data_IF_131951272971
#
_entry.id   IF_131951272971
#
_cell.length_a   1.000
_cell.length_b   1.000
_cell.length_c   1.000
_cell.angle_alpha   90.00
_cell.angle_beta   90.00
_cell.angle_gamma   90.00
#
_symmetry.space_group_name_H-M   'P 1'
#
loop_
_entity.id
_entity.type
_entity.pdbx_description
1 polymer ?
#
# COMPACT_ATOMS: atom_id res chain seq x y z
N UNK A 1 -25.81 6.98 9.70
CA UNK A 1 -24.00 6.93 11.14
C UNK A 1 -23.33 7.81 10.72
N UNK A 2 -22.81 8.42 11.47
CA UNK A 2 -21.71 9.92 11.83
C UNK A 2 -20.47 8.30 11.89
N UNK A 3 -19.00 9.03 11.55
CA UNK A 3 -18.00 8.80 11.89
C UNK A 3 -16.89 10.07 11.85
N UNK A 4 -16.29 9.95 13.46
CA UNK A 4 -15.59 10.80 14.11
C UNK A 4 -14.09 9.88 14.15
N UNK A 5 -13.23 10.76 13.98
CA UNK A 5 -11.50 10.09 13.86
C UNK A 5 -11.14 11.18 15.22
N UNK A 6 -10.77 9.92 16.07
CA UNK A 6 -10.08 10.50 17.38
C UNK A 6 -8.67 10.45 17.01
N UNK A 7 -7.35 11.47 17.73
CA UNK A 7 -6.28 11.09 17.04
C UNK A 7 -5.58 11.07 18.48
N UNK A 8 -5.22 9.68 18.46
CA UNK A 8 -3.88 9.01 19.47
C UNK A 8 -2.61 9.10 18.95
N UNK A 9 -1.49 9.30 20.18
CA UNK A 9 0.15 9.74 19.90
C UNK A 9 0.74 8.62 18.45
N UNK A 10 -0.07 7.19 18.43
CA UNK A 10 0.49 6.55 17.51
C UNK A 10 -0.95 5.66 16.91
N UNK A 11 -2.08 5.83 16.78
CA UNK A 11 -3.34 5.59 16.15
C UNK A 11 -4.33 6.21 15.98
N UNK A 12 -5.31 5.68 14.76
CA UNK A 12 -6.52 6.82 14.90
C UNK A 12 -7.80 5.33 15.58
N UNK A 13 -8.20 5.92 16.04
CA UNK A 13 -9.93 5.66 16.51
C UNK A 13 -10.59 6.47 15.72
N UNK A 14 -11.42 4.92 14.71
CA UNK A 14 -13.02 5.26 14.13
C UNK A 14 -13.70 5.28 15.09
N UNK A 15 -14.67 6.52 15.61
CA UNK A 15 -15.89 6.16 16.20
C UNK A 15 -17.33 6.03 15.40
N UNK A 16 -17.96 5.14 14.98
CA UNK A 16 -19.45 5.35 14.61
C UNK A 16 -20.47 5.46 15.34
N UNK A 17 -20.84 6.74 15.33
CA UNK A 17 -22.10 7.33 15.92
C UNK A 17 -23.28 7.46 15.07
N UNK A 18 -24.59 6.92 16.10
CA UNK A 18 -26.28 6.77 15.95
C UNK A 18 -26.07 8.57 15.18
N UNK A 19 -26.92 8.79 13.88
CA UNK A 19 -27.39 9.43 13.61
C UNK A 19 -28.89 10.04 14.01
N UNK A 20 -29.48 11.10 14.02
CA UNK A 20 -30.89 11.56 14.77
C UNK A 20 -31.48 10.57 14.21
N UNK A 21 -31.99 9.93 12.99
CA UNK A 21 -32.50 9.19 12.03
C UNK A 21 -33.00 7.86 12.58
N UNK A 22 -31.49 7.29 13.36
CA UNK A 22 -31.10 6.07 13.24
C UNK A 22 -31.29 5.74 15.49
N UNK A 23 -31.68 6.59 16.00
CA UNK A 23 -32.03 6.55 17.58
C UNK A 23 -33.11 6.32 17.85
N UNK A 24 -33.59 5.28 18.84
CA UNK A 24 -34.11 4.52 19.33
C UNK A 24 -34.50 3.35 18.53
N UNK A 25 -33.89 2.96 17.39
CA UNK A 25 -33.53 1.82 16.74
C UNK A 25 -32.34 0.69 16.78
N UNK A 26 -32.88 -0.58 16.81
CA UNK A 26 -31.72 -1.51 17.02
C UNK A 26 -30.76 -1.66 15.67
N UNK A 27 -29.57 -0.89 15.67
CA UNK A 27 -28.25 -0.58 14.49
C UNK A 27 -27.29 -1.80 15.09
N UNK A 28 -27.21 -2.55 14.03
CA UNK A 28 -25.85 -3.27 14.17
C UNK A 28 -25.02 -2.95 13.35
N UNK A 29 -23.08 -2.96 13.81
CA UNK A 29 -21.98 -2.15 12.78
C UNK A 29 -21.84 -3.38 12.60
N UNK A 30 -21.15 -3.80 11.52
CA UNK A 30 -20.43 -4.63 10.61
C UNK A 30 -19.25 -4.17 10.10
N UNK A 31 -17.59 -4.74 10.11
CA UNK A 31 -16.85 -4.36 9.32
C UNK A 31 -16.21 -5.04 9.03
N UNK A 32 -15.19 -5.30 7.87
CA UNK A 32 -14.29 -6.27 7.58
C UNK A 32 -12.90 -6.04 8.18
N UNK A 33 -12.68 -4.89 8.60
CA UNK A 33 -11.37 -4.49 9.57
C UNK A 33 -11.43 -5.47 10.24
N UNK A 34 -9.96 -6.28 10.41
CA UNK A 34 -9.07 -7.34 11.21
C UNK A 34 -9.02 -6.75 12.41
N UNK A 35 -9.50 -7.84 13.41
CA UNK A 35 -9.04 -8.14 14.79
C UNK A 35 -7.33 -8.12 14.98
N UNK A 36 -6.65 -7.50 16.11
CA UNK A 36 -5.25 -7.15 16.39
C UNK A 36 -4.68 -8.30 16.28
N UNK A 37 -3.64 -8.62 15.59
CA UNK A 37 -3.08 -9.90 14.98
C UNK A 37 -3.94 -11.25 14.26
N UNK A 38 -4.83 -10.51 13.70
CA UNK A 38 -5.49 -11.17 12.48
C UNK A 38 -4.89 -10.56 11.08
N UNK A 39 -5.15 -11.73 10.28
CA UNK A 39 -5.11 -11.45 8.64
C UNK A 39 -5.81 -10.61 8.07
N UNK A 40 -6.19 -9.62 7.42
CA UNK A 40 -7.33 -9.26 6.83
C UNK A 40 -7.86 -9.85 5.73
N UNK A 41 -9.17 -10.18 5.28
CA UNK A 41 -10.36 -10.88 4.74
C UNK A 41 -11.21 -10.41 4.43
N UNK A 42 -11.37 -9.84 3.42
CA UNK A 42 -12.17 -8.95 2.21
C UNK A 42 -13.64 -9.64 2.37
N UNK A 43 -14.26 -10.88 2.82
CA UNK A 43 -15.24 -11.72 2.71
C UNK A 43 -15.22 -11.40 4.32
N UNK A 44 -14.65 -11.84 5.48
CA UNK A 44 -15.00 -11.72 6.85
C UNK A 44 -15.36 -10.31 7.36
N UNK A 45 -16.47 -10.14 7.55
CA UNK A 45 -17.23 -9.26 8.58
C UNK A 45 -17.61 -9.60 9.69
N UNK A 46 -17.11 -8.71 10.95
CA UNK A 46 -18.05 -8.74 12.21
C UNK A 46 -18.31 -7.79 12.69
N UNK A 47 -18.79 -7.94 13.59
CA UNK A 47 -20.23 -6.58 14.20
C UNK A 47 -19.40 -5.97 15.41
N UNK A 48 -19.49 -4.93 15.78
CA UNK A 48 -18.58 -4.20 16.28
C UNK A 48 -19.68 -3.90 17.84
N UNK A 49 -19.31 -3.87 19.17
CA UNK A 49 -19.66 -3.31 20.11
C UNK A 49 -20.31 -1.99 20.40
N UNK A 50 -21.55 -1.56 20.77
CA UNK A 50 -21.81 -0.68 21.25
C UNK A 50 -21.57 -0.19 22.73
N UNK A 51 -20.26 0.80 22.66
CA UNK A 51 -20.36 1.41 24.12
C UNK A 51 -21.15 2.75 24.70
N UNK A 52 -21.88 2.28 25.76
CA UNK A 52 -22.40 3.98 26.34
C UNK A 52 -21.43 4.30 27.46
N UNK A 53 -21.10 5.20 27.25
CA UNK A 53 -20.26 6.09 28.21
C UNK A 53 -20.87 6.60 29.39
N UNK A 54 -22.69 6.81 29.18
CA UNK A 54 -22.50 8.08 30.05
C UNK A 54 -23.82 6.66 30.54
N UNK A 55 -23.65 5.82 30.67
CA UNK A 55 -25.19 5.00 31.05
C UNK A 55 -26.20 5.54 31.16
N UNK A 56 -26.62 6.85 29.82
CA UNK A 56 -28.41 6.29 29.92
C UNK A 56 -29.05 6.07 29.14
N UNK A 57 -30.47 6.03 29.52
CA UNK A 57 -31.46 5.05 28.68
C UNK A 57 -31.36 5.43 27.22
N UNK A 58 -30.71 7.18 26.90
CA UNK A 58 -31.31 6.97 25.54
C UNK A 58 -29.60 7.07 24.56
N UNK A 59 -29.65 7.17 23.24
CA UNK A 59 -28.88 6.45 22.54
C UNK A 59 -28.14 7.84 22.16
N UNK A 60 -28.08 8.90 22.87
CA UNK A 60 -27.04 9.88 22.16
C UNK A 60 -25.66 9.77 22.51
N UNK A 61 -25.44 9.26 23.11
CA UNK A 61 -23.95 9.15 22.97
C UNK A 61 -23.26 7.71 23.11
N UNK A 62 -24.14 7.04 22.45
CA UNK A 62 -23.71 5.55 22.09
C UNK A 62 -22.82 5.45 20.54
N UNK A 63 -21.31 4.95 20.79
CA UNK A 63 -20.78 4.77 19.56
C UNK A 63 -19.91 3.35 19.60
N UNK A 64 -19.54 2.68 18.46
CA UNK A 64 -18.92 1.82 18.02
C UNK A 64 -17.55 2.18 18.10
N UNK A 65 -16.35 1.79 18.40
CA UNK A 65 -15.04 2.11 18.54
C UNK A 65 -14.36 1.13 17.35
N UNK A 66 -13.62 1.60 16.86
CA UNK A 66 -12.47 0.85 15.84
C UNK A 66 -10.87 1.20 15.94
N UNK A 67 -10.03 0.61 16.61
CA UNK A 67 -9.01 1.00 16.41
C UNK A 67 -8.10 0.42 15.32
N UNK A 68 -7.25 1.68 14.44
CA UNK A 68 -6.55 1.39 13.62
C UNK A 68 -5.69 1.45 13.33
N UNK A 69 -4.64 0.49 13.41
CA UNK A 69 -3.48 -0.39 13.79
C UNK A 69 -2.92 -1.03 11.98
N UNK A 70 -3.67 -0.82 11.24
CA UNK A 70 -3.30 -1.78 9.96
C UNK A 70 -3.64 -0.49 8.81
N UNK A 71 -3.13 -0.31 7.87
CA UNK A 71 -3.16 0.18 6.55
C UNK A 71 -3.84 -0.03 5.64
N UNK A 72 -4.89 0.42 4.86
CA UNK A 72 -5.91 -0.06 4.06
C UNK A 72 -7.13 0.16 3.85
N UNK A 73 -7.66 -0.79 2.83
CA UNK A 73 -8.94 -0.57 2.31
C UNK A 73 -9.82 -1.26 2.90
N UNK A 74 -10.87 -1.04 4.34
CA UNK A 74 -11.82 -1.95 4.17
C UNK A 74 -13.46 -1.17 4.24
N UNK A 75 -14.24 -2.08 4.76
CA UNK A 75 -15.73 -1.60 4.18
C UNK A 75 -16.13 -1.64 5.46
N UNK A 76 -17.65 -1.26 5.53
CA UNK A 76 -18.40 -1.28 7.13
C UNK A 76 -19.59 -1.29 6.49
N UNK A 77 -20.67 -1.96 7.19
CA UNK A 77 -22.22 -1.42 6.99
C UNK A 77 -22.99 -1.52 8.05
N UNK A 78 -24.35 -1.18 8.03
CA UNK A 78 -25.09 -1.74 9.25
C UNK A 78 -26.39 -1.81 8.74
N UNK A 79 -26.84 -2.78 9.86
CA UNK A 79 -28.63 -3.11 9.73
C UNK A 79 -29.38 -2.37 11.08
N UNK A 80 -30.48 -2.27 10.29
CA UNK A 80 -31.22 -1.42 11.24
C UNK A 80 -32.75 -2.41 11.34
N UNK A 81 -32.64 -3.68 12.37
CA UNK A 81 -32.98 -4.46 13.02
C UNK A 81 -31.69 -5.67 12.42
N UNK A 82 -32.91 -6.11 11.31
CA UNK A 82 -32.19 -7.70 10.17
C UNK A 82 -31.94 -6.89 8.38
N UNK A 83 -32.24 -5.53 8.70
CA UNK A 83 -32.31 -5.41 7.04
C UNK A 83 -31.26 -4.53 7.01
N UNK A 84 -30.28 -4.80 5.82
CA UNK A 84 -29.31 -4.19 5.33
C UNK A 84 -29.42 -2.38 4.78
N UNK A 85 -29.34 -1.00 5.64
CA UNK A 85 -29.70 -0.06 5.36
C UNK A 85 -28.25 1.23 4.87
N UNK A 86 -27.73 0.70 4.87
CA UNK A 86 -26.47 1.43 4.19
C UNK A 86 -25.00 0.65 4.71
N UNK A 87 -24.00 1.68 4.48
CA UNK A 87 -22.77 1.19 4.17
C UNK A 87 -21.69 2.39 3.46
N UNK A 88 -20.48 1.82 3.98
CA UNK A 88 -18.82 2.68 3.19
C UNK A 88 -18.05 2.31 2.99
N UNK A 89 -16.80 2.33 3.37
CA UNK A 89 -15.41 2.32 2.84
C UNK A 89 -14.56 3.24 3.84
N UNK A 90 -13.59 3.00 4.61
CA UNK A 90 -12.38 2.76 5.31
C UNK A 90 -10.97 3.29 4.51
N UNK A 91 -10.34 4.11 4.05
CA UNK A 91 -9.06 4.37 4.01
C UNK A 91 -8.41 4.90 4.83
N UNK A 92 -7.53 3.79 5.38
CA UNK A 92 -6.37 4.29 6.72
C UNK A 92 -4.74 4.19 5.60
N UNK A 93 -4.42 5.40 5.51
CA UNK A 93 -3.66 5.50 4.81
C UNK A 93 -1.98 4.79 5.35
N UNK A 94 -1.07 4.26 4.52
CA UNK A 94 0.31 3.59 5.07
C UNK A 94 1.12 4.89 5.86
N UNK A 95 1.63 4.61 6.89
CA UNK A 95 2.99 5.28 7.27
C UNK A 95 4.16 5.04 6.96
N UNK A 96 4.47 5.53 5.81
CA UNK A 96 5.87 5.65 4.96
C UNK A 96 7.09 6.09 6.13
N UNK A 97 8.25 4.98 6.57
CA UNK A 97 9.48 5.83 7.18
C UNK A 97 10.70 5.26 6.22
N UNK A 98 11.90 5.90 6.43
CA UNK A 98 13.12 6.22 5.73
C UNK A 98 14.36 5.97 6.98
N UNK A 99 16.10 6.06 6.50
CA UNK A 99 16.61 6.13 7.42
C UNK A 99 17.08 5.14 8.51
N UNK A 100 18.37 4.93 8.95
CA UNK A 100 18.71 4.25 9.73
C UNK A 100 17.69 4.26 11.32
N UNK A 101 17.03 5.76 11.57
CA UNK A 101 16.40 5.57 12.73
C UNK A 101 14.84 5.61 12.38
N UNK A 102 14.26 5.28 11.38
CA UNK A 102 13.29 5.14 11.43
C UNK A 102 12.16 6.02 11.24
N UNK A 103 12.48 6.93 10.73
CA UNK A 103 11.36 8.51 10.99
C UNK A 103 10.68 8.30 10.18
N UNK A 104 9.42 9.10 10.31
CA UNK A 104 8.17 8.86 9.97
C UNK A 104 8.40 9.86 8.57
N UNK A 105 8.37 9.48 7.08
CA UNK A 105 8.28 10.26 5.88
C UNK A 105 6.48 10.57 6.05
N UNK A 106 5.94 11.87 5.89
CA UNK A 106 5.12 12.34 5.93
C UNK A 106 4.24 12.27 4.17
N UNK A 107 3.31 11.86 4.13
CA UNK A 107 2.64 11.62 2.53
C UNK A 107 2.72 12.92 1.84
N UNK A 108 2.33 13.80 2.29
CA UNK A 108 2.39 15.48 1.53
C UNK A 108 3.73 15.73 1.53
N UNK A 109 4.59 15.18 1.98
CA UNK A 109 6.35 15.70 1.67
C UNK A 109 6.95 14.58 0.63
N UNK A 110 6.11 13.73 -0.19
CA UNK A 110 6.67 12.76 -0.95
C UNK A 110 6.30 13.51 -2.24
N UNK A 111 8.12 13.39 -3.15
CA UNK A 111 8.50 14.21 -4.47
C UNK A 111 9.14 13.01 -4.82
N UNK A 112 8.91 12.48 -6.05
CA UNK A 112 9.75 11.36 -6.18
C UNK A 112 10.07 11.35 -8.26
N UNK A 113 11.65 10.57 -8.23
CA UNK A 113 11.65 10.86 -9.67
C UNK A 113 11.46 9.38 -10.67
N UNK A 114 11.11 9.96 -11.90
CA UNK A 114 10.89 8.20 -12.20
C UNK A 114 12.46 8.39 -13.18
N UNK A 115 12.58 6.98 -13.22
CA UNK A 115 13.56 6.25 -13.60
C UNK A 115 13.15 5.31 -14.84
N UNK A 116 13.68 5.46 -16.33
CA UNK A 116 13.41 4.33 -17.02
C UNK A 116 14.18 2.99 -16.69
N UNK A 117 14.24 2.18 -16.48
CA UNK A 117 14.95 1.00 -15.42
C UNK A 117 15.65 0.36 -16.54
N UNK A 118 14.82 0.37 -17.65
CA UNK A 118 16.54 -0.23 -18.54
C UNK A 118 17.49 0.69 -18.90
N UNK A 119 16.99 1.97 -19.11
CA UNK A 119 18.37 2.48 -18.91
C UNK A 119 19.59 2.44 -18.13
N UNK A 120 19.08 2.26 -16.84
CA UNK A 120 20.36 2.12 -15.56
C UNK A 120 21.12 1.31 -15.80
N UNK A 121 21.03 0.20 -16.87
CA UNK A 121 22.16 -0.42 -17.35
C UNK A 121 22.58 -1.76 -16.28
N UNK A 122 23.49 -2.60 -16.22
CA UNK A 122 23.65 -3.66 -15.21
C UNK A 122 23.70 -3.35 -13.78
N UNK A 123 22.81 -4.29 -13.01
CA UNK A 123 22.52 -3.86 -11.70
C UNK A 123 23.36 -3.37 -11.10
N UNK A 124 25.09 -3.67 -10.88
CA UNK A 124 26.51 -3.20 -10.16
C UNK A 124 26.88 -2.04 -10.01
N UNK A 125 25.98 -1.11 -11.90
CA UNK A 125 26.54 0.40 -11.77
C UNK A 125 24.85 0.95 -11.23
N UNK A 126 24.21 0.89 -10.91
CA UNK A 126 23.42 1.25 -10.20
C UNK A 126 23.24 2.06 -9.27
N UNK A 127 24.43 1.13 -8.48
CA UNK A 127 24.78 2.74 -7.04
C UNK A 127 25.31 3.61 -7.22
N UNK A 128 26.14 3.22 -8.75
CA UNK A 128 27.26 5.03 -8.75
C UNK A 128 25.99 5.71 -9.50
N UNK A 129 25.53 4.98 -10.67
CA UNK A 129 24.24 6.20 -11.09
C UNK A 129 23.48 6.60 -10.14
N UNK A 130 22.87 6.05 -9.48
CA UNK A 130 22.15 6.49 -8.17
C UNK A 130 22.30 7.65 -7.50
N UNK A 131 23.81 7.48 -7.01
CA UNK A 131 24.40 7.94 -5.42
C UNK A 131 24.40 9.43 -6.67
N UNK A 132 25.11 9.77 -7.88
CA UNK A 132 24.93 11.10 -8.58
C UNK A 132 23.55 11.56 -8.51
N UNK A 133 22.31 10.74 -8.75
CA UNK A 133 21.25 11.51 -8.46
C UNK A 133 20.76 11.58 -7.70
N UNK A 134 21.09 11.39 -6.42
CA UNK A 134 21.56 11.02 -5.05
C UNK A 134 21.64 12.67 -4.04
N UNK A 135 22.67 12.69 -4.69
CA UNK A 135 23.42 13.98 -4.33
C UNK A 135 22.64 15.16 -4.60
N UNK A 136 22.21 15.38 -6.07
CA UNK A 136 21.84 16.18 -6.52
C UNK A 136 20.27 16.08 -5.85
N UNK A 137 19.53 14.83 -5.81
CA UNK A 137 18.49 15.14 -5.14
C UNK A 137 18.06 15.41 -3.43
N UNK A 138 19.18 15.63 -2.54
CA UNK A 138 19.30 16.47 -1.55
C UNK A 138 19.50 17.68 -1.84
N UNK A 139 19.81 18.40 -2.95
CA UNK A 139 19.46 19.78 -3.09
C UNK A 139 18.22 20.17 -3.79
N UNK A 140 17.74 19.21 -4.53
CA UNK A 140 16.09 19.34 -5.38
C UNK A 140 15.20 19.12 -4.18
N UNK A 141 15.29 18.37 -3.09
CA UNK A 141 14.17 17.72 -1.98
C UNK A 141 13.93 16.10 -2.49
N UNK A 142 14.04 15.35 -3.56
CA UNK A 142 13.44 14.42 -3.71
C UNK A 142 13.76 12.99 -2.67
N UNK A 143 12.50 12.52 -2.52
CA UNK A 143 12.70 11.76 -1.13
C UNK A 143 12.46 10.13 -1.71
N UNK A 144 11.44 9.89 -3.09
CA UNK A 144 11.32 8.70 -3.53
C UNK A 144 11.68 8.70 -4.63
N UNK A 145 11.92 6.92 -5.23
CA UNK A 145 12.48 6.75 -6.49
C UNK A 145 11.10 6.11 -7.46
N UNK A 146 10.68 6.21 -8.22
CA UNK A 146 9.90 5.27 -9.37
C UNK A 146 10.66 4.94 -10.06
N UNK A 147 10.56 3.12 -10.17
CA UNK A 147 11.05 2.37 -11.43
C UNK A 147 10.52 2.04 -12.16
N UNK A 148 10.26 2.45 -13.62
CA UNK A 148 9.58 1.52 -14.85
C UNK A 148 9.51 -0.04 -14.27
N UNK A 149 8.77 -0.85 -14.96
CA UNK A 149 8.95 -2.47 -14.51
C UNK A 149 10.09 -3.00 -14.73
N UNK A 150 10.62 -3.61 -13.93
CA UNK A 150 12.04 -4.24 -13.32
C UNK A 150 11.83 -5.52 -13.87
N UNK A 151 11.15 -6.15 -14.42
CA UNK A 151 10.61 -7.26 -14.96
C UNK A 151 11.50 -7.65 -16.34
N UNK A 152 11.35 -9.16 -16.86
CA UNK A 152 11.82 -9.17 -18.10
C UNK A 152 10.84 -8.81 -19.01
N UNK A 153 11.50 -8.18 -20.19
CA UNK A 153 10.81 -7.27 -21.27
C UNK A 153 10.38 -8.17 -22.31
N UNK A 154 9.36 -7.97 -23.10
CA UNK A 154 8.86 -8.60 -24.20
C UNK A 154 9.51 -8.45 -25.59
N UNK A 155 9.81 -8.77 -26.86
CA UNK A 155 10.18 -8.90 -28.34
C UNK A 155 10.58 -7.22 -28.02
N UNK A 156 9.34 -6.55 -28.24
CA UNK A 156 9.23 -4.99 -28.46
C UNK A 156 9.97 -4.06 -27.38
N UNK A 157 10.77 -4.73 -26.61
CA UNK A 157 11.73 -4.32 -25.43
C UNK A 157 11.11 -3.14 -24.98
N UNK A 158 9.75 -2.35 -25.08
CA UNK A 158 9.34 -1.40 -24.20
C UNK A 158 8.99 -1.65 -23.04
N UNK A 159 9.07 -0.70 -21.92
CA UNK A 159 9.17 -0.95 -20.22
C UNK A 159 7.93 -1.68 -19.73
N UNK A 160 6.81 -1.45 -20.80
CA UNK A 160 5.58 -2.13 -20.43
C UNK A 160 5.12 -3.38 -20.42
N UNK A 161 5.63 -3.79 -21.93
CA UNK A 161 5.65 -5.11 -22.52
C UNK A 161 6.40 -5.97 -21.39
N UNK A 162 6.08 -7.04 -20.99
CA UNK A 162 6.51 -7.66 -19.90
C UNK A 162 6.27 -8.53 -20.34
N UNK A 163 7.10 -9.68 -20.69
CA UNK A 163 7.79 -11.23 -21.25
C UNK A 163 7.11 -12.08 -19.84
N UNK A 164 7.64 -12.06 -18.64
CA UNK A 164 7.29 -13.05 -17.32
C UNK A 164 7.47 -11.81 -16.18
N UNK A 165 6.79 -11.59 -15.61
CA UNK A 165 6.18 -11.07 -14.72
C UNK A 165 6.76 -11.21 -13.24
N UNK A 166 7.25 -12.58 -13.17
CA UNK A 166 8.34 -13.15 -12.18
C UNK A 166 9.55 -12.87 -11.91
N UNK A 167 10.07 -12.78 -13.23
CA UNK A 167 11.57 -13.03 -13.42
C UNK A 167 12.07 -11.16 -13.62
N UNK A 168 13.09 -11.04 -12.56
CA UNK A 168 13.94 -9.86 -13.06
C UNK A 168 14.58 -9.72 -14.44
N UNK A 169 14.75 -8.48 -14.99
CA UNK A 169 15.04 -8.22 -16.77
C UNK A 169 16.26 -9.06 -16.47
N UNK A 170 16.85 -10.06 -17.49
CA UNK A 170 17.92 -10.08 -17.47
C UNK A 170 19.28 -9.30 -18.32
N UNK A 171 18.91 -7.98 -18.83
CA UNK A 171 19.39 -7.37 -19.32
C UNK A 171 20.29 -6.71 -17.72
N UNK A 172 19.47 -6.28 -16.79
CA UNK A 172 20.73 -5.97 -15.39
C UNK A 172 21.78 -7.09 -15.08
N UNK A 173 21.58 -8.14 -15.82
CA UNK A 173 23.04 -8.98 -15.80
C UNK A 173 23.90 -9.34 -16.39
N UNK A 174 25.14 -8.96 -16.08
CA UNK A 174 26.32 -9.30 -16.97
C UNK A 174 26.13 -10.97 -17.29
N UNK A 175 27.57 -10.93 -18.57
CA UNK A 175 27.74 -12.59 -19.09
C UNK A 175 28.38 -13.60 -17.45
N UNK A 176 29.31 -12.70 -16.76
CA UNK A 176 29.71 -13.84 -15.73
C UNK A 176 28.78 -13.41 -14.13
N UNK A 177 27.70 -12.55 -14.21
CA UNK A 177 27.01 -12.19 -12.91
C UNK A 177 25.59 -12.51 -12.95
N UNK A 178 24.54 -13.12 -12.54
CA UNK A 178 23.29 -12.94 -12.89
C UNK A 178 23.05 -12.37 -11.91
N UNK A 179 22.11 -11.22 -11.88
CA UNK A 179 21.42 -10.94 -10.55
C UNK A 179 19.84 -10.99 -10.29
N UNK A 180 19.27 -11.14 -8.85
CA UNK A 180 18.10 -11.86 -8.82
C UNK A 180 17.18 -10.10 -7.90
N UNK A 181 16.03 -11.02 -7.79
CA UNK A 181 15.55 -9.93 -6.79
C UNK A 181 15.58 -9.72 -5.42
N UNK A 182 16.69 -10.93 -4.92
CA UNK A 182 17.09 -10.84 -3.75
C UNK A 182 18.52 -9.23 -3.88
N UNK A 183 18.89 -9.32 -4.83
CA UNK A 183 20.27 -8.22 -5.11
C UNK A 183 19.62 -6.81 -5.15
N UNK A 184 18.47 -6.88 -5.76
CA UNK A 184 17.61 -5.44 -6.13
C UNK A 184 16.80 -5.50 -4.68
N UNK A 185 16.50 -6.05 -4.01
CA UNK A 185 16.00 -5.91 -2.76
C UNK A 185 17.50 -5.01 -1.90
N UNK A 186 18.57 -5.20 -1.82
CA UNK A 186 19.77 -5.17 -1.23
C UNK A 186 19.61 -3.69 -1.24
N UNK A 187 19.66 -3.41 -2.43
CA UNK A 187 19.81 -2.09 -3.07
C UNK A 187 18.87 -1.10 -2.68
N UNK A 188 17.79 -1.30 -3.13
CA UNK A 188 16.49 -0.65 -1.85
C UNK A 188 16.24 -0.84 -0.43
N UNK A 189 16.94 -1.36 -0.24
CA UNK A 189 16.97 -1.03 1.62
C UNK A 189 17.99 -0.32 2.03
N UNK A 190 19.30 -0.32 1.08
CA UNK A 190 20.51 0.58 1.03
C UNK A 190 19.94 2.06 1.06
N UNK A 191 19.06 1.97 0.00
CA UNK A 191 18.87 3.37 -0.53
C UNK A 191 17.62 4.16 0.79
N UNK A 192 16.68 3.23 1.12
CA UNK A 192 15.88 3.36 2.62
C UNK A 192 17.03 3.81 3.68
N UNK A 193 17.93 3.07 3.85
CA UNK A 193 18.62 3.44 5.21
C UNK A 193 19.64 4.04 5.22
N UNK A 194 20.17 4.24 4.15
CA UNK A 194 21.73 5.18 4.50
C UNK A 194 21.35 6.44 3.09
N UNK A 195 20.29 6.28 2.50
CA UNK A 195 20.06 7.64 1.94
C UNK A 195 18.72 8.31 2.00
N UNK A 196 18.17 8.01 2.57
CA UNK A 196 16.45 8.53 3.05
C UNK A 196 15.72 8.48 1.76
N UNK A 197 15.62 7.43 1.44
CA UNK A 197 14.83 7.37 -0.22
C UNK A 197 14.27 6.00 -0.23
N UNK A 198 13.10 6.39 -0.61
CA UNK A 198 11.68 4.98 -0.92
C UNK A 198 11.93 4.66 -2.33
N UNK A 199 11.53 3.72 -2.99
CA UNK A 199 11.76 2.90 -3.90
C UNK A 199 9.61 2.66 -3.67
N UNK A 200 9.43 3.03 -5.41
CA UNK A 200 8.54 2.28 -6.14
C UNK A 200 8.65 1.88 -7.51
N UNK A 201 7.53 0.64 -7.76
CA UNK A 201 7.95 0.43 -9.50
C UNK A 201 5.97 -0.14 -9.67
N UNK A 202 6.16 0.20 -10.67
CA UNK A 202 4.69 0.13 -11.04
C UNK A 202 4.19 -1.71 -11.82
N UNK A 203 3.23 -1.84 -11.50
CA UNK A 203 2.77 -3.05 -11.45
C UNK A 203 1.72 -3.16 -13.13
N UNK A 204 2.14 -4.01 -14.09
CA UNK A 204 1.13 -3.96 -15.00
C UNK A 204 0.16 -5.22 -15.04
N UNK A 205 -1.19 -4.96 -14.78
CA UNK A 205 -2.11 -5.73 -15.14
C UNK A 205 -2.90 -6.17 -16.21
N UNK A 206 -3.06 -5.01 -16.63
CA UNK A 206 -3.55 -5.13 -18.13
C UNK A 206 -3.64 -5.74 -19.43
N UNK A 207 -1.99 -5.82 -19.65
CA UNK A 207 -1.69 -6.78 -20.66
C UNK A 207 0.05 -7.75 -20.47
N UNK A 208 0.46 -8.34 -21.09
CA UNK A 208 1.49 -9.02 -21.11
C UNK A 208 2.41 -8.85 -22.76
N UNK A 209 3.55 -9.00 -22.58
CA UNK A 209 4.86 -8.82 -23.61
C UNK A 209 4.48 -9.93 -24.14
N UNK A 210 4.84 -10.23 -25.72
CA UNK A 210 4.73 -11.30 -26.41
C UNK A 210 6.27 -11.85 -26.01
N UNK A 211 6.51 -13.06 -25.74
CA UNK A 211 7.32 -13.79 -25.52
C UNK A 211 7.57 -15.45 -26.84
N UNK A 212 8.80 -15.66 -27.35
CA UNK A 212 9.13 -16.99 -28.27
C UNK A 212 7.97 -18.35 -27.63
N UNK A 213 7.57 -18.40 -25.96
CA UNK A 213 7.03 -19.41 -25.30
C UNK A 213 5.58 -19.43 -25.45
N UNK A 214 5.05 -17.96 -25.33
CA UNK A 214 3.34 -17.99 -24.88
C UNK A 214 2.71 -17.96 -26.24
N UNK A 215 3.06 -18.43 -27.42
CA UNK A 215 2.09 -19.24 -28.23
C UNK A 215 1.02 -19.72 -27.85
N UNK A 216 1.75 -21.39 -26.91
CA UNK A 216 0.89 -22.41 -26.63
C UNK A 216 0.59 -22.40 -25.12
N UNK A 217 0.75 -21.68 -23.79
CA UNK A 217 0.24 -22.14 -22.69
C UNK A 217 -0.27 -20.62 -22.27
N UNK A 218 -1.44 -20.92 -21.12
CA UNK A 218 -2.42 -20.06 -20.96
C UNK A 218 -1.60 -18.77 -19.90
N UNK A 219 -1.48 -17.20 -19.98
CA UNK A 219 -0.95 -16.15 -19.56
C UNK A 219 -1.44 -16.37 -18.18
N UNK A 220 -0.55 -16.52 -17.43
CA UNK A 220 -0.47 -16.84 -15.74
C UNK A 220 -0.73 -15.60 -15.45
N UNK A 221 -1.79 -15.02 -14.82
CA UNK A 221 -1.46 -13.85 -13.62
C UNK A 221 -1.22 -14.39 -12.56
#
# INVERSE_FOLDING_TARGET
ISADINMGLTWFELQFQLGSTLQGKAVTVYTNYPFPGETFNREKFHSLDWENPTEREDDSDKYCKLNLQQSGSFQYYFLQGNEKSGGGYIVVDPVLRVGSDDHVLPLDCVTLQTFLAKCLGPLDEWEDRLRVWSLLSCFSGYNMIHFTPLQTLGLSRLCYSLADQLELNPDFSRPNKKYTWHDVGQIVEKLKKEWNILCITDVVYNHTGINFINFDENIKF
#
